data_IF_450960648646
#
_entry.id   IF_450960648646
#
_cell.length_a   1.000
_cell.length_b   1.000
_cell.length_c   1.000
_cell.angle_alpha   90.00
_cell.angle_beta   90.00
_cell.angle_gamma   90.00
#
_symmetry.space_group_name_H-M   'P 1'
#
loop_
_entity.id
_entity.type
_entity.pdbx_description
1 polymer ?
#
# COMPACT_ATOMS: atom_id res chain seq x y z
N UNK A 1 -22.06 1.52 -16.87
CA UNK A 1 -20.77 1.56 -18.52
C UNK A 1 -19.45 0.40 -18.30
N UNK A 2 -19.03 0.68 -19.50
CA UNK A 2 -18.36 -0.58 -19.75
C UNK A 2 -17.31 -1.23 -18.64
N UNK A 3 -16.67 -2.42 -17.85
CA UNK A 3 -16.40 -3.32 -17.17
C UNK A 3 -14.98 -1.96 -16.73
N UNK A 4 -15.03 -1.38 -15.46
CA UNK A 4 -14.08 -0.87 -14.67
C UNK A 4 -13.45 -1.97 -13.78
N UNK A 5 -12.37 -2.07 -14.26
CA UNK A 5 -11.66 -3.44 -13.90
C UNK A 5 -10.06 -2.58 -13.55
N UNK A 6 -9.57 -3.31 -12.30
CA UNK A 6 -7.90 -3.21 -12.14
C UNK A 6 -7.47 -4.14 -11.53
N UNK A 7 -6.04 -4.24 -11.48
CA UNK A 7 -5.51 -5.53 -11.16
C UNK A 7 -4.25 -5.09 -10.11
N UNK A 8 -4.29 -5.83 -8.79
CA UNK A 8 -3.73 -5.65 -8.24
C UNK A 8 -2.80 -7.06 -7.72
N UNK A 9 -1.49 -6.16 -8.27
CA UNK A 9 -0.12 -7.63 -7.38
C UNK A 9 0.73 -7.35 -6.28
N UNK A 10 0.90 -8.38 -5.78
CA UNK A 10 1.49 -8.54 -4.79
C UNK A 10 3.36 -8.18 -4.82
N UNK A 11 3.83 -7.90 -3.98
CA UNK A 11 5.11 -7.04 -4.24
C UNK A 11 6.07 -8.71 -3.38
N UNK A 12 6.51 -9.41 -4.08
CA UNK A 12 7.40 -10.07 -3.72
C UNK A 12 8.63 -9.60 -2.89
N UNK A 13 9.18 -10.06 -1.95
CA UNK A 13 10.35 -9.69 -1.66
C UNK A 13 10.68 -8.57 -1.30
N UNK A 14 10.40 -7.56 -1.06
CA UNK A 14 10.77 -6.32 -0.08
C UNK A 14 11.27 -6.83 1.51
N UNK A 15 11.92 -8.01 1.57
CA UNK A 15 12.56 -8.39 3.13
C UNK A 15 13.70 -9.04 2.57
N UNK A 16 14.58 -9.04 3.24
CA UNK A 16 15.92 -9.71 2.85
C UNK A 16 16.32 -10.78 2.46
N UNK A 17 16.99 -10.90 1.31
CA UNK A 17 17.42 -12.03 0.64
C UNK A 17 16.60 -12.14 -0.43
N UNK A 18 15.53 -11.44 -1.07
CA UNK A 18 15.52 -11.59 -2.11
C UNK A 18 16.20 -10.61 -3.36
N UNK A 19 17.17 -10.21 -2.95
CA UNK A 19 17.67 -8.91 -3.59
C UNK A 19 19.21 -9.82 -4.18
N UNK A 20 19.29 -10.86 -3.43
CA UNK A 20 20.79 -11.77 -3.51
C UNK A 20 20.28 -12.93 -4.62
N UNK A 21 20.08 -12.26 -6.01
CA UNK A 21 20.67 -13.56 -7.08
C UNK A 21 19.68 -14.21 -8.06
N UNK A 22 18.18 -13.86 -8.05
CA UNK A 22 17.78 -14.60 -9.61
C UNK A 22 17.16 -13.83 -10.64
N UNK A 23 17.96 -12.85 -10.79
CA UNK A 23 17.68 -11.96 -11.97
C UNK A 23 16.38 -11.31 -11.80
N UNK A 24 15.58 -11.49 -11.28
CA UNK A 24 14.06 -11.36 -10.93
C UNK A 24 13.88 -9.70 -11.02
N UNK A 25 14.78 -9.19 -10.20
CA UNK A 25 14.70 -7.67 -9.65
C UNK A 25 14.62 -6.38 -11.15
N UNK A 26 14.97 -6.85 -11.70
CA UNK A 26 14.82 -5.69 -12.84
C UNK A 26 13.62 -5.94 -13.50
N UNK A 27 13.34 -7.36 -13.94
CA UNK A 27 11.62 -6.83 -14.97
C UNK A 27 10.62 -7.23 -13.74
N UNK A 28 11.28 -7.40 -12.90
CA UNK A 28 10.11 -6.77 -11.62
C UNK A 28 9.83 -5.35 -11.51
N UNK A 29 10.99 -4.65 -11.38
CA UNK A 29 11.25 -3.35 -11.46
C UNK A 29 10.43 -2.44 -12.16
N UNK A 30 10.49 -3.25 -13.49
CA UNK A 30 9.68 -2.40 -14.76
C UNK A 30 8.33 -2.29 -15.08
N UNK A 31 7.56 -3.63 -14.38
CA UNK A 31 6.04 -3.97 -13.77
C UNK A 31 5.38 -3.10 -12.49
N UNK A 32 6.98 -2.82 -11.60
CA UNK A 32 6.45 -1.83 -10.23
C UNK A 32 6.52 -0.47 -10.76
N UNK A 33 7.32 -0.26 -11.65
CA UNK A 33 7.22 1.42 -12.52
C UNK A 33 6.04 1.83 -12.96
N UNK A 34 4.75 0.79 -13.54
CA UNK A 34 3.76 1.17 -13.94
C UNK A 34 2.83 0.70 -13.05
N UNK A 35 3.04 0.83 -11.88
CA UNK A 35 1.44 0.82 -11.03
C UNK A 35 1.84 2.43 -10.48
N UNK A 36 -0.35 2.62 -10.41
CA UNK A 36 -0.09 4.13 -10.58
C UNK A 36 -0.39 4.09 -8.79
N UNK A 37 -0.37 2.95 -8.05
CA UNK A 37 -0.95 3.49 -6.20
C UNK A 37 0.16 2.30 -5.93
N UNK A 38 0.65 2.17 -4.57
CA UNK A 38 0.76 1.68 -4.03
C UNK A 38 0.13 1.75 -2.75
N UNK A 39 -0.36 0.11 -1.68
CA UNK A 39 -1.28 -0.45 -0.82
C UNK A 39 -0.21 -0.71 0.04
N UNK A 40 0.27 0.63 1.25
CA UNK A 40 0.74 -0.44 2.38
C UNK A 40 0.09 -0.55 3.37
N UNK A 41 0.02 -2.38 3.44
CA UNK A 41 -0.62 -3.06 4.26
C UNK A 41 0.30 -3.48 5.59
N UNK A 42 -0.79 -2.71 7.14
CA UNK A 42 -0.08 -2.70 8.08
C UNK A 42 -1.27 -3.97 8.88
N UNK A 43 -0.60 -4.94 9.41
CA UNK A 43 -1.63 -5.50 10.48
C UNK A 43 -1.65 -5.08 11.76
N UNK A 44 -2.49 -4.65 12.45
CA UNK A 44 -2.64 -3.57 13.90
C UNK A 44 -2.90 -4.05 14.85
N UNK A 45 -2.90 -5.63 14.86
CA UNK A 45 -3.35 -6.47 15.87
C UNK A 45 -1.47 -8.00 15.66
N UNK A 46 -0.83 -7.85 15.54
CA UNK A 46 -0.20 -8.93 15.26
C UNK A 46 -0.46 -9.86 16.70
N UNK A 47 -0.31 -11.17 15.98
CA UNK A 47 -0.60 -12.13 16.95
C UNK A 47 0.56 -12.94 18.06
N UNK A 48 1.78 -12.16 17.42
CA UNK A 48 2.93 -12.24 18.37
C UNK A 48 3.40 -10.69 19.34
N UNK A 49 3.12 -10.63 20.44
CA UNK A 49 3.21 -9.50 21.27
C UNK A 49 4.33 -8.59 21.15
N UNK A 50 5.64 -9.26 20.75
CA UNK A 50 6.97 -8.90 20.32
C UNK A 50 6.97 -8.14 19.19
N UNK A 51 6.25 -7.99 18.79
CA UNK A 51 6.02 -6.93 16.89
C UNK A 51 5.02 -5.79 17.18
N UNK A 52 5.93 -4.91 16.92
CA UNK A 52 5.54 -3.36 17.10
C UNK A 52 5.22 -3.16 15.53
N UNK A 53 3.71 -3.24 15.52
CA UNK A 53 3.17 -2.92 13.67
C UNK A 53 4.12 -1.61 13.15
N UNK A 54 4.69 -0.45 14.37
CA UNK A 54 4.87 0.98 13.66
C UNK A 54 6.17 0.44 13.01
N UNK A 55 6.94 -0.35 13.73
CA UNK A 55 8.32 -0.59 13.27
C UNK A 55 8.76 -1.38 12.06
N UNK A 56 7.41 -2.87 11.85
CA UNK A 56 7.44 -3.52 10.95
C UNK A 56 7.27 -2.42 9.71
N UNK A 57 6.39 -1.58 10.02
CA UNK A 57 5.94 -0.62 8.37
C UNK A 57 6.95 0.31 8.44
N UNK A 58 7.34 0.75 9.25
CA UNK A 58 9.26 1.68 9.06
C UNK A 58 9.97 0.87 7.90
N UNK A 59 10.23 -0.27 8.89
CA UNK A 59 11.44 -1.41 7.61
C UNK A 59 10.94 -1.72 6.58
N UNK A 60 9.42 -1.76 6.28
CA UNK A 60 8.95 -1.77 4.81
C UNK A 60 9.75 -0.85 3.97
N UNK A 61 8.88 0.93 4.22
CA UNK A 61 9.25 1.69 4.40
C UNK A 61 10.54 1.75 3.60
N UNK A 62 11.79 1.88 4.27
CA UNK A 62 13.14 1.67 4.42
C UNK A 62 13.52 0.89 3.41
N UNK A 63 12.94 -0.07 3.15
CA UNK A 63 13.58 -1.27 2.45
C UNK A 63 12.91 -0.75 0.62
N UNK A 64 12.00 0.12 0.67
CA UNK A 64 10.95 0.27 -0.41
C UNK A 64 12.18 1.48 -0.65
N UNK A 65 12.60 2.36 0.11
CA UNK A 65 13.57 3.38 -0.47
C UNK A 65 14.73 3.09 -0.55
N UNK A 66 15.58 1.88 -0.36
CA UNK A 66 17.06 1.67 -0.53
C UNK A 66 16.57 0.34 -1.95
N UNK A 67 15.85 0.06 -2.04
CA UNK A 67 15.15 -0.79 -3.37
C UNK A 67 15.20 0.46 -4.60
N UNK A 68 13.92 1.17 -4.65
CA UNK A 68 14.20 2.35 -5.72
C UNK A 68 13.28 3.47 -5.24
N UNK A 69 14.47 4.64 -5.71
CA UNK A 69 13.50 6.25 -4.89
C UNK A 69 12.54 6.76 -5.65
N UNK A 70 12.28 6.19 -7.11
CA UNK A 70 10.80 6.87 -7.91
C UNK A 70 9.86 5.70 -7.50
N UNK A 71 9.98 4.64 -7.23
CA UNK A 71 9.22 3.48 -6.34
C UNK A 71 8.69 4.23 -4.65
N UNK A 72 9.60 4.48 -3.93
CA UNK A 72 9.65 4.89 -2.51
C UNK A 72 8.63 6.74 -2.95
N UNK A 73 8.54 7.39 -4.12
CA UNK A 73 8.27 8.50 -4.05
C UNK A 73 6.61 8.30 -4.75
N UNK A 74 6.17 7.07 -5.13
CA UNK A 74 4.87 6.93 -5.52
C UNK A 74 3.85 7.24 -4.69
N UNK A 75 2.26 7.34 -5.34
CA UNK A 75 1.16 7.53 -4.28
C UNK A 75 1.43 6.05 -3.58
N UNK A 76 0.87 6.20 -2.00
CA UNK A 76 0.93 5.31 -1.03
C UNK A 76 0.04 5.26 -0.47
N UNK A 77 -1.01 4.62 -0.22
CA UNK A 77 -2.19 4.35 1.12
C UNK A 77 -1.57 3.55 2.38
N UNK A 78 -1.99 4.03 2.75
CA UNK A 78 -1.76 3.17 4.46
C UNK A 78 -3.14 2.31 4.36
N UNK A 79 -3.16 1.02 4.71
CA UNK A 79 -4.02 0.21 4.76
C UNK A 79 -4.06 -0.83 6.46
N UNK A 80 -4.58 -0.55 7.46
CA UNK A 80 -4.76 -0.79 8.32
C UNK A 80 -5.59 -2.15 8.79
N UNK A 81 -5.00 -3.31 8.62
CA UNK A 81 -5.69 -4.81 8.72
C UNK A 81 -5.94 -5.47 10.01
N UNK A 82 -6.77 -6.10 10.06
CA UNK A 82 -7.03 -6.90 11.52
C UNK A 82 -7.96 -5.83 12.22
N UNK A 83 -8.80 -5.45 11.93
CA UNK A 83 -9.24 -3.63 13.08
C UNK A 83 -10.38 -5.01 13.89
N UNK A 84 -10.38 -6.34 13.30
CA UNK A 84 -11.51 -7.46 14.36
C UNK A 84 -11.40 -7.88 15.07
N UNK A 85 -9.43 -7.82 15.59
CA UNK A 85 -8.95 -8.01 16.51
C UNK A 85 -9.04 -7.16 17.61
N UNK A 86 -9.47 -5.93 16.87
CA UNK A 86 -9.30 -4.80 18.19
C UNK A 86 -10.48 -4.31 19.02
N UNK A 87 -10.29 -4.14 20.24
CA UNK A 87 -11.93 -3.28 20.81
C UNK A 87 -11.88 -1.79 20.52
N UNK A 88 -10.57 -0.93 20.51
CA UNK A 88 -11.18 0.56 20.54
C UNK A 88 -10.17 0.77 18.88
N UNK A 89 -10.79 0.49 17.82
CA UNK A 89 -9.97 0.54 16.57
C UNK A 89 -9.57 1.99 16.04
N UNK A 90 -10.09 3.14 16.80
CA UNK A 90 -10.62 4.22 16.44
C UNK A 90 -8.96 5.05 17.59
N UNK A 91 -8.86 5.12 18.78
CA UNK A 91 -7.39 5.25 19.48
C UNK A 91 -6.39 4.59 18.62
N UNK A 92 -6.13 3.13 18.48
CA UNK A 92 -5.62 2.28 18.15
C UNK A 92 -4.59 2.51 16.45
N UNK A 93 -5.52 3.38 15.56
CA UNK A 93 -5.39 3.51 14.35
C UNK A 93 -4.74 5.39 14.75
N UNK A 94 -5.71 5.95 15.78
CA UNK A 94 -4.78 7.52 15.73
C UNK A 94 -3.54 7.33 16.01
N UNK A 95 -3.79 6.51 17.08
CA UNK A 95 -1.31 5.76 18.02
C UNK A 95 -1.19 5.37 17.35
N UNK A 96 -1.50 4.89 15.74
CA UNK A 96 -0.94 4.05 15.00
C UNK A 96 -0.12 5.66 13.91
N UNK A 97 -1.26 5.88 13.18
CA UNK A 97 -0.68 7.05 12.26
C UNK A 97 -0.05 7.81 13.12
N UNK A 98 0.14 8.65 14.26
CA UNK A 98 0.73 9.28 15.35
C UNK A 98 2.04 9.00 15.00
N UNK A 99 2.24 7.71 15.26
CA UNK A 99 3.61 7.32 15.85
C UNK A 99 4.44 7.42 14.41
N UNK A 100 3.73 6.38 13.78
CA UNK A 100 3.98 6.18 12.07
C UNK A 100 4.61 7.60 11.89
N UNK A 101 3.97 9.09 11.99
CA UNK A 101 4.43 10.17 11.07
C UNK A 101 3.54 10.20 9.84
N UNK A 102 2.41 9.45 9.48
CA UNK A 102 1.45 9.74 8.18
C UNK A 102 0.76 10.70 7.83
N UNK A 103 0.81 11.11 6.63
CA UNK A 103 -0.14 12.11 6.33
C UNK A 103 -1.10 11.91 5.19
N UNK A 104 -0.45 10.96 4.41
CA UNK A 104 -1.41 10.51 3.23
C UNK A 104 -2.64 9.88 3.51
N UNK A 105 -3.87 8.97 2.53
CA UNK A 105 -4.93 8.28 2.76
C UNK A 105 -4.53 6.97 3.94
N UNK A 106 -5.50 6.83 4.60
CA UNK A 106 -5.21 5.74 5.62
C UNK A 106 -6.91 4.82 5.82
N UNK A 107 -6.42 3.58 5.18
CA UNK A 107 -7.84 2.64 5.54
C UNK A 107 -7.73 1.68 6.76
N UNK A 108 -8.84 1.66 7.46
CA UNK A 108 -9.15 0.64 8.49
C UNK A 108 -9.90 -0.34 7.71
N UNK A 109 -9.23 -1.58 7.86
CA UNK A 109 -10.34 -2.83 6.91
C UNK A 109 -10.10 -4.47 8.48
N UNK A 110 -10.84 -5.04 7.80
CA UNK A 110 -10.92 -6.89 8.10
C UNK A 110 -10.91 -7.32 7.36
N UNK A 111 -10.17 -7.68 6.40
CA UNK A 111 -9.74 -8.57 5.22
C UNK A 111 -10.37 -10.03 5.47
N UNK A 112 -10.66 -10.55 6.28
CA UNK A 112 -11.28 -11.33 6.67
C UNK A 112 -12.95 -11.25 7.25
N UNK A 113 -13.16 -10.26 7.83
CA UNK A 113 -15.18 -9.93 7.63
C UNK A 113 -15.39 -8.89 6.52
N UNK A 114 -14.77 -9.00 5.41
CA UNK A 114 -14.77 -7.85 3.91
C UNK A 114 -15.20 -6.29 4.74
N UNK A 115 -15.31 -6.04 5.73
CA UNK A 115 -15.24 -4.72 6.52
C UNK A 115 -13.75 -3.61 5.69
N UNK A 116 -14.81 -2.41 5.19
CA UNK A 116 -13.96 -1.92 4.72
C UNK A 116 -13.39 -1.86 3.59
N UNK A 117 -13.32 -3.24 2.90
CA UNK A 117 -12.97 -3.47 2.07
C UNK A 117 -13.86 -3.18 0.66
N UNK A 118 -14.68 -2.72 0.40
CA UNK A 118 -15.69 -2.62 -0.25
C UNK A 118 -15.35 -0.76 -1.07
N UNK A 119 -15.52 0.12 0.30
CA UNK A 119 -14.91 0.89 -0.10
C UNK A 119 -13.12 1.44 -0.49
N UNK A 120 -12.56 0.95 0.23
CA UNK A 120 -10.82 1.07 -0.37
C UNK A 120 -10.87 0.16 -1.73
N UNK A 121 -11.78 -0.61 -2.69
CA UNK A 121 -11.76 -1.13 -3.46
C UNK A 121 -12.15 0.21 -4.62
N UNK A 122 -13.32 0.84 -4.19
CA UNK A 122 -14.05 1.76 -4.74
C UNK A 122 -13.46 3.40 -4.64
N UNK A 123 -12.33 3.35 -3.78
CA UNK A 123 -11.59 4.84 -3.74
C UNK A 123 -10.35 4.59 -4.79
N UNK A 124 -9.87 3.33 -4.73
CA UNK A 124 -8.98 2.76 -5.91
C UNK A 124 -9.16 2.88 -7.01
N UNK A 125 -10.54 2.51 -7.38
CA UNK A 125 -11.24 2.10 -8.86
C UNK A 125 -10.66 3.97 -9.04
N UNK A 126 -11.27 4.70 -8.33
CA UNK A 126 -11.54 6.32 -8.76
C UNK A 126 -10.63 6.82 -8.31
N UNK A 127 -9.45 7.16 -7.68
CA UNK A 127 -8.18 6.87 -7.94
C UNK A 127 -7.52 6.58 -8.91
N UNK A 128 -7.82 5.02 -9.99
CA UNK A 128 -6.78 4.98 -11.07
C UNK A 128 -7.17 5.88 -12.24
N UNK A 129 -8.72 6.44 -12.27
CA UNK A 129 -9.48 6.74 -13.36
C UNK A 129 -9.17 8.46 -13.29
N UNK A 130 -8.72 9.08 -12.32
CA UNK A 130 -8.88 10.26 -12.01
C UNK A 130 -7.04 10.65 -13.10
N UNK A 131 -6.26 9.36 -12.16
CA UNK A 131 -5.16 9.87 -13.07
C UNK A 131 -4.96 9.05 -14.20
N UNK A 132 -5.49 8.15 -14.90
CA UNK A 132 -5.57 7.79 -16.31
C UNK A 132 -6.11 9.44 -17.13
N UNK A 133 -6.96 9.73 -16.79
CA UNK A 133 -7.46 10.86 -17.07
C UNK A 133 -6.56 12.17 -17.71
N UNK A 134 -5.76 12.40 -16.28
CA UNK A 134 -5.16 13.48 -16.09
C UNK A 134 -3.27 13.14 -17.37
N UNK A 135 -3.01 11.84 -17.09
CA UNK A 135 -2.18 11.34 -18.40
C UNK A 135 -2.75 11.29 -19.81
N UNK A 136 -3.75 11.05 -19.88
CA UNK A 136 -4.32 11.35 -21.38
C UNK A 136 -4.42 12.89 -21.42
N UNK A 137 -4.98 14.12 -20.62
CA UNK A 137 -4.71 15.06 -21.30
C UNK A 137 -3.65 16.18 -21.37
N UNK A 138 -2.58 15.75 -20.45
CA UNK A 138 -1.03 16.03 -20.52
C UNK A 138 -0.35 15.59 -21.66
N UNK A 139 -0.76 13.84 -22.66
CA UNK A 139 -0.38 13.84 -23.89
C UNK A 139 -1.02 14.92 -25.18
N UNK A 140 -2.09 15.05 -25.18
CA UNK A 140 -2.52 15.89 -26.19
C UNK A 140 -2.42 17.26 -26.21
N UNK A 141 -1.68 17.78 -25.15
CA UNK A 141 -1.32 18.53 -25.17
C UNK A 141 -0.03 18.84 -25.57
N UNK A 142 0.81 18.63 -25.55
CA UNK A 142 2.16 18.08 -26.64
C UNK A 142 2.38 17.85 -27.80
#
# INVERSE_FOLDING_TARGET
GENQSFVIADIPGLIEGASEGAGLGHQFLRHLARTTLLLHLVDIAPFDPSINPVDEARAIVNELKKYDELLYQKPRWLILNKIDMVEDVADKVKTFIKSFGWTGPVYSISAIKGVGCKELTYDIMTFIEENKKIQNEIVINE
#
